data_IF_216502222428
#
_entry.id   IF_216502222428
#
_cell.length_a   1.000
_cell.length_b   1.000
_cell.length_c   1.000
_cell.angle_alpha   90.00
_cell.angle_beta   90.00
_cell.angle_gamma   90.00
#
_symmetry.space_group_name_H-M   'P 1'
#
loop_
_entity.id
_entity.type
_entity.pdbx_description
1 polymer ?
#
# COMPACT_ATOMS: atom_id res chain seq x y z
N UNK A 1 6.20 -2.56 2.41
CA UNK A 1 6.02 -3.20 3.09
C UNK A 1 4.98 -3.63 3.96
N UNK A 2 4.93 -5.20 4.40
CA UNK A 2 3.41 -5.88 4.94
C UNK A 2 3.00 -5.10 5.90
N UNK A 3 1.59 -4.08 5.72
CA UNK A 3 0.89 -4.00 7.20
C UNK A 3 0.09 -4.73 7.40
N UNK A 4 0.42 -5.46 8.55
CA UNK A 4 -0.32 -6.18 9.32
C UNK A 4 -1.83 -5.07 10.00
N UNK A 5 -2.89 -5.52 9.40
CA UNK A 5 -4.59 -4.85 9.86
C UNK A 5 -5.30 -5.78 10.75
N UNK A 6 -5.61 -5.17 11.60
CA UNK A 6 -6.56 -5.68 12.99
C UNK A 6 -7.72 -4.57 12.37
N UNK A 7 -8.39 -5.71 11.79
CA UNK A 7 -9.81 -4.76 11.70
C UNK A 7 -11.08 -6.38 10.45
N UNK A 8 -11.80 -5.46 9.92
CA UNK A 8 -12.91 -6.37 9.47
C UNK A 8 -12.54 -6.06 8.05
N UNK A 9 -12.23 -7.28 7.30
CA UNK A 9 -12.09 -7.27 5.93
C UNK A 9 -13.45 -7.86 4.82
N UNK A 10 -13.87 -7.73 3.73
CA UNK A 10 -14.90 -8.34 3.09
C UNK A 10 -13.88 -8.11 1.48
N UNK A 11 -14.11 -9.84 1.30
CA UNK A 11 -13.37 -10.50 -0.09
C UNK A 11 -14.20 -10.88 -0.75
N UNK A 12 -14.73 -10.81 -2.04
CA UNK A 12 -15.32 -11.68 -3.25
C UNK A 12 -14.85 -11.65 -4.66
N UNK A 13 -15.61 -12.08 -5.29
CA UNK A 13 -15.58 -12.70 -6.49
C UNK A 13 -16.86 -12.98 -7.59
N UNK A 14 -16.72 -12.02 -8.51
CA UNK A 14 -17.65 -11.95 -10.04
C UNK A 14 -17.44 -13.03 -11.15
N UNK A 15 -17.91 -14.03 -11.54
CA UNK A 15 -17.46 -14.61 -12.88
C UNK A 15 -18.59 -14.34 -13.69
N UNK A 16 -17.43 -13.82 -14.73
CA UNK A 16 -18.89 -13.42 -15.99
C UNK A 16 -18.01 -14.50 -17.32
N UNK A 17 -18.52 -14.60 -17.97
CA UNK A 17 -17.94 -15.55 -19.78
C UNK A 17 -16.88 -14.74 -19.81
N UNK A 18 -16.40 -13.28 -19.41
CA UNK A 18 -15.64 -12.80 -20.17
C UNK A 18 -14.52 -12.62 -19.42
N UNK A 19 -14.58 -12.66 -17.86
CA UNK A 19 -13.24 -13.06 -16.92
C UNK A 19 -13.57 -12.58 -15.53
N UNK A 20 -13.21 -12.48 -14.64
CA UNK A 20 -13.60 -11.81 -13.13
C UNK A 20 -13.15 -11.17 -12.98
N UNK A 21 -13.75 -10.74 -11.76
CA UNK A 21 -13.95 -9.31 -10.87
C UNK A 21 -13.35 -9.82 -9.98
N UNK A 22 -12.52 -9.69 -8.93
CA UNK A 22 -12.28 -9.80 -7.68
C UNK A 22 -12.11 -8.22 -6.86
N UNK A 23 -12.79 -8.51 -5.60
CA UNK A 23 -13.03 -7.36 -4.87
C UNK A 23 -12.17 -7.85 -3.51
N UNK A 24 -11.32 -6.39 -2.85
CA UNK A 24 -11.53 -6.75 -1.27
C UNK A 24 -11.87 -5.09 -0.84
N UNK A 25 -12.35 -5.18 0.43
CA UNK A 25 -12.23 -4.15 0.90
C UNK A 25 -12.24 -4.06 2.45
N UNK A 26 -12.18 -3.24 3.28
CA UNK A 26 -11.67 -3.15 4.60
C UNK A 26 -11.57 -2.12 5.31
N UNK A 27 -12.00 -2.14 6.66
CA UNK A 27 -11.99 -1.03 8.17
C UNK A 27 -11.38 -1.72 9.18
N UNK A 28 -10.14 -1.01 9.36
CA UNK A 28 -8.74 -1.52 10.30
C UNK A 28 -8.57 -0.73 11.25
N UNK A 29 -8.08 -1.04 12.28
CA UNK A 29 -7.81 0.42 13.32
C UNK A 29 -6.85 1.12 12.62
N UNK A 30 -6.61 2.34 12.65
CA UNK A 30 -5.58 3.20 12.15
C UNK A 30 -4.81 3.32 12.73
N UNK A 31 -3.32 2.92 12.17
CA UNK A 31 -1.77 2.94 12.61
C UNK A 31 -1.72 3.98 13.33
N UNK A 32 -0.55 3.29 14.17
CA UNK A 32 0.14 4.54 15.35
C UNK A 32 1.60 4.63 15.60
N UNK A 33 2.57 5.95 15.84
CA UNK A 33 3.84 5.79 16.09
C UNK A 33 4.23 6.07 16.92
N UNK A 34 5.07 5.53 18.40
CA UNK A 34 4.90 6.51 19.69
C UNK A 34 6.17 7.26 19.84
N UNK A 35 5.82 8.37 19.39
CA UNK A 35 7.02 9.77 19.80
C UNK A 35 7.78 10.15 20.77
N UNK A 36 7.37 9.21 21.57
CA UNK A 36 7.98 9.25 23.23
C UNK A 36 9.61 8.71 23.35
N UNK A 37 9.48 8.14 22.18
CA UNK A 37 10.85 7.25 21.92
C UNK A 37 11.83 7.98 21.56
N UNK A 38 12.73 8.33 22.24
CA UNK A 38 14.16 9.30 21.99
C UNK A 38 14.57 9.26 20.97
N UNK A 39 14.72 7.76 19.92
CA UNK A 39 15.56 8.10 18.80
C UNK A 39 14.83 7.80 17.95
N UNK A 40 14.75 8.28 17.21
CA UNK A 40 13.40 8.56 15.51
C UNK A 40 13.63 7.02 14.64
N UNK A 41 15.00 6.89 15.10
CA UNK A 41 14.96 5.57 14.06
C UNK A 41 14.63 4.07 14.47
N UNK A 42 14.26 4.19 15.73
CA UNK A 42 13.35 3.08 16.81
C UNK A 42 11.77 3.23 16.92
N UNK A 43 11.45 4.31 16.24
CA UNK A 43 9.96 4.76 16.32
C UNK A 43 9.52 3.28 14.93
N UNK A 44 8.83 2.67 16.05
CA UNK A 44 7.85 1.37 14.73
C UNK A 44 6.63 2.24 14.80
N UNK A 45 5.50 1.57 13.02
CA UNK A 45 4.46 1.75 13.28
C UNK A 45 3.96 0.64 14.08
N UNK A 46 3.17 0.87 14.78
CA UNK A 46 1.77 0.04 15.85
C UNK A 46 0.42 0.02 14.80
N UNK A 47 0.42 -1.24 14.77
CA UNK A 47 -0.94 -2.13 14.32
C UNK A 47 -1.84 -1.76 14.86
N UNK A 48 -1.92 -1.10 16.26
CA UNK A 48 -3.12 -1.23 17.54
C UNK A 48 -3.79 -2.42 17.87
N UNK A 49 -3.16 -3.66 17.77
CA UNK A 49 -4.13 -4.80 18.10
C UNK A 49 -4.73 -4.78 19.41
N UNK A 50 -4.41 -4.44 20.66
CA UNK A 50 -5.33 -4.27 21.55
C UNK A 50 -5.53 -3.15 22.22
N UNK A 51 -5.17 -2.05 21.79
CA UNK A 51 -5.35 -0.87 21.99
C UNK A 51 -5.79 0.24 20.89
N UNK A 52 -6.11 1.19 20.86
CA UNK A 52 -6.34 2.33 19.75
C UNK A 52 -6.03 3.47 20.46
N UNK A 53 -5.23 4.23 20.08
CA UNK A 53 -4.74 5.66 20.95
C UNK A 53 -5.65 6.71 20.45
N UNK A 54 -6.15 6.83 19.07
CA UNK A 54 -7.65 7.48 18.90
C UNK A 54 -8.60 7.35 18.45
N UNK A 55 -9.52 7.46 17.71
CA UNK A 55 -11.08 6.83 16.79
C UNK A 55 -10.67 6.79 15.67
N UNK A 56 -9.15 6.93 15.00
CA UNK A 56 -9.50 6.62 13.34
C UNK A 56 -9.42 5.65 13.25
N UNK A 57 -9.82 5.35 11.84
CA UNK A 57 -9.49 3.93 10.96
C UNK A 57 -9.41 4.09 9.78
N UNK A 58 -8.23 3.04 9.60
CA UNK A 58 -7.67 2.73 8.26
C UNK A 58 -8.94 2.20 7.38
N UNK A 59 -9.50 2.72 6.32
CA UNK A 59 -10.76 2.47 5.17
C UNK A 59 -8.90 1.68 3.79
N UNK A 60 -9.43 0.44 3.09
CA UNK A 60 -8.69 0.25 1.74
C UNK A 60 -10.31 -0.68 1.00
N UNK A 61 -9.34 -0.36 -0.57
CA UNK A 61 -10.07 -1.63 -1.33
C UNK A 61 -9.18 -1.64 -2.14
N UNK A 62 -9.45 -2.62 -2.86
CA UNK A 62 -8.89 -3.16 -4.41
C UNK A 62 -10.19 -3.91 -5.14
N UNK A 63 -9.68 -3.59 -6.49
CA UNK A 63 -10.63 -4.24 -7.47
C UNK A 63 -9.39 -4.84 -8.31
N UNK A 64 -9.51 -6.08 -9.37
CA UNK A 64 -9.02 -6.67 -9.86
C UNK A 64 -10.10 -7.15 -11.21
N UNK A 65 -9.15 -7.28 -12.01
CA UNK A 65 -10.07 -7.87 -13.59
C UNK A 65 -8.86 -8.98 -13.93
N UNK A 66 -9.70 -9.79 -13.92
CA UNK A 66 -8.57 -11.25 -15.08
C UNK A 66 -10.08 -11.75 -16.26
N UNK A 67 -8.96 -11.30 -17.05
CA UNK A 67 -9.59 -11.61 -18.67
C UNK A 67 -10.05 -13.12 -18.89
N UNK A 68 -11.21 -13.76 -19.37
CA UNK A 68 -10.62 -14.64 -19.89
C UNK A 68 -9.70 -15.27 -20.87
N UNK A 69 -9.66 -14.36 -21.49
CA UNK A 69 -8.76 -15.00 -23.00
C UNK A 69 -7.39 -13.94 -22.80
N UNK A 70 -6.99 -13.52 -21.77
CA UNK A 70 -5.51 -13.10 -21.50
C UNK A 70 -4.95 -13.95 -20.05
N UNK A 71 -3.85 -13.97 -19.91
CA UNK A 71 -3.18 -14.56 -18.42
C UNK A 71 -2.96 -13.16 -18.18
N UNK A 72 -3.61 -12.50 -17.69
CA UNK A 72 -3.47 -10.86 -17.01
C UNK A 72 -4.24 -10.52 -16.20
N UNK A 73 -3.77 -10.03 -14.79
CA UNK A 73 -4.88 -9.39 -13.76
C UNK A 73 -4.24 -7.89 -14.26
N UNK A 74 -5.45 -7.01 -13.59
CA UNK A 74 -5.28 -5.80 -13.94
C UNK A 74 -5.66 -5.10 -12.39
N UNK A 75 -5.29 -4.61 -11.57
CA UNK A 75 -6.19 -4.07 -10.40
C UNK A 75 -5.87 -2.87 -10.12
N UNK A 76 -7.13 -1.84 -9.48
CA UNK A 76 -7.10 -0.66 -9.44
C UNK A 76 -7.14 -0.80 -7.17
N UNK A 77 -6.34 -0.26 -6.84
CA UNK A 77 -6.30 -0.12 -5.11
C UNK A 77 -6.32 1.42 -4.41
N UNK A 78 -6.90 1.80 -3.30
CA UNK A 78 -6.87 2.86 -2.84
C UNK A 78 -6.80 2.47 -0.90
N UNK A 79 -6.16 3.26 -0.39
CA UNK A 79 -5.97 3.45 1.36
C UNK A 79 -5.87 4.79 1.77
N UNK A 80 -6.95 4.97 2.82
CA UNK A 80 -6.86 6.15 3.36
C UNK A 80 -6.89 5.77 4.87
N UNK A 81 -5.51 6.27 5.81
CA UNK A 81 -5.64 6.20 6.99
C UNK A 81 -5.07 7.26 7.81
N UNK A 82 -5.56 7.72 9.10
CA UNK A 82 -4.80 8.91 10.05
C UNK A 82 -3.84 7.85 10.67
N UNK A 83 -2.30 8.16 10.96
CA UNK A 83 -1.26 7.65 11.68
C UNK A 83 -0.94 9.02 13.21
N UNK A 84 -1.61 8.16 14.22
CA UNK A 84 -1.88 8.87 15.81
C UNK A 84 -0.28 8.52 16.20
N UNK A 85 -0.21 9.34 17.25
CA UNK A 85 0.83 9.52 18.31
C UNK A 85 0.48 8.95 19.64
N UNK A 86 0.77 7.56 19.35
CA UNK A 86 0.57 6.81 20.67
C UNK A 86 1.58 7.49 22.09
N UNK A 87 2.67 8.00 21.92
CA UNK A 87 3.06 8.61 22.95
C UNK A 87 2.86 9.74 23.39
N UNK A 88 1.55 10.32 22.63
CA UNK A 88 1.14 11.81 22.68
C UNK A 88 -0.69 11.91 22.96
N UNK A 89 -1.57 11.53 24.00
CA UNK A 89 -2.46 10.77 23.52
C UNK A 89 -3.24 10.56 22.65
N UNK A 90 -2.60 9.63 21.38
CA UNK A 90 -3.45 9.66 20.40
C UNK A 90 -3.75 11.23 19.43
N UNK A 91 -2.81 11.92 19.45
CA UNK A 91 -2.61 13.12 18.50
C UNK A 91 -2.73 12.85 16.97
N UNK A 92 -3.49 13.08 16.18
CA UNK A 92 -3.24 12.99 14.69
C UNK A 92 -1.82 13.28 14.07
N UNK A 93 -1.09 12.25 13.81
CA UNK A 93 0.52 13.02 13.05
C UNK A 93 0.16 13.23 11.66
N UNK A 94 -0.52 12.48 10.92
CA UNK A 94 -0.68 12.33 9.40
C UNK A 94 -2.09 11.81 8.57
N UNK A 95 -2.27 12.12 8.14
CA UNK A 95 -3.23 11.44 7.09
C UNK A 95 -3.02 11.45 6.19
N UNK A 96 -2.69 9.99 5.59
CA UNK A 96 -1.82 9.62 4.50
C UNK A 96 -3.36 8.48 3.54
N UNK A 97 -3.07 8.91 2.24
CA UNK A 97 -3.69 8.35 1.32
C UNK A 97 -3.14 7.41 0.34
N UNK A 98 -2.73 6.47 0.22
CA UNK A 98 -1.91 5.62 -1.15
C UNK A 98 -2.78 5.00 -2.41
N UNK A 99 -2.72 5.21 -3.40
CA UNK A 99 -3.78 4.96 -4.02
C UNK A 99 -2.72 4.67 -5.70
N UNK A 100 -3.19 3.30 -6.17
CA UNK A 100 -2.23 3.07 -7.39
C UNK A 100 -3.02 1.38 -7.95
N UNK A 101 -2.31 1.23 -8.82
CA UNK A 101 -2.43 0.45 -9.77
C UNK A 101 -1.27 -1.06 -9.80
N UNK A 102 -2.09 -2.29 -9.89
CA UNK A 102 -1.13 -3.22 -10.40
C UNK A 102 -1.61 -3.90 -11.77
N UNK A 103 -0.38 -4.40 -11.81
CA UNK A 103 -0.38 -5.32 -13.41
C UNK A 103 0.18 -6.98 -13.35
N UNK A 104 -0.39 -7.86 -13.07
CA UNK A 104 0.40 -9.37 -13.63
C UNK A 104 -0.15 -9.64 -14.84
N UNK A 105 1.33 -9.91 -15.86
CA UNK A 105 0.84 -10.68 -16.80
C UNK A 105 1.88 -12.22 -16.92
N UNK A 106 1.33 -12.92 -17.40
CA UNK A 106 2.38 -14.07 -17.54
C UNK A 106 1.46 -14.99 -19.22
N UNK A 107 2.72 -15.30 -19.66
CA UNK A 107 2.83 -16.01 -21.15
C UNK A 107 3.90 -16.83 -20.97
N UNK A 108 3.79 -18.11 -21.53
CA UNK A 108 4.52 -19.16 -21.47
C UNK A 108 5.37 -18.99 -20.51
N UNK A 109 6.78 -19.32 -20.67
CA UNK A 109 8.20 -18.53 -20.13
C UNK A 109 8.32 -17.56 -19.21
N UNK A 110 7.32 -16.26 -19.93
CA UNK A 110 7.21 -15.26 -19.81
C UNK A 110 6.37 -14.58 -18.50
N UNK A 111 7.21 -13.48 -17.41
CA UNK A 111 6.39 -13.05 -16.72
C UNK A 111 6.45 -11.21 -17.03
N UNK A 112 5.37 -10.24 -16.30
CA UNK A 112 5.46 -9.40 -16.01
C UNK A 112 4.95 -8.69 -14.83
N UNK A 113 5.02 -8.05 -13.72
CA UNK A 113 4.46 -7.85 -12.87
C UNK A 113 5.19 -6.26 -12.65
N UNK A 114 4.23 -5.45 -12.61
CA UNK A 114 4.24 -4.12 -12.14
C UNK A 114 3.62 -3.08 -11.24
N UNK A 115 3.54 -2.37 -10.57
CA UNK A 115 3.14 -1.56 -9.61
C UNK A 115 3.22 -0.24 -9.48
N UNK A 116 2.32 0.67 -9.95
CA UNK A 116 2.51 2.10 -9.30
C UNK A 116 1.52 2.62 -8.06
N UNK A 117 2.04 4.02 -7.57
CA UNK A 117 1.52 4.26 -6.73
C UNK A 117 1.63 5.50 -6.59
N UNK A 118 0.48 6.50 -6.03
CA UNK A 118 0.20 7.97 -5.59
C UNK A 118 0.48 7.80 -4.72
N UNK A 119 1.08 8.70 -3.47
CA UNK A 119 1.17 9.15 -2.14
C UNK A 119 1.26 10.11 -1.86
N UNK A 120 0.15 10.51 -0.97
CA UNK A 120 -0.31 12.16 -0.22
C UNK A 120 -0.16 11.93 1.09
N UNK A 121 -0.10 12.46 1.37
CA UNK A 121 0.65 12.77 3.28
C UNK A 121 0.02 13.81 3.50
N UNK A 122 -0.81 14.64 4.51
CA UNK A 122 -0.98 15.11 4.84
C UNK A 122 -0.76 15.33 6.43
N UNK A 123 0.08 16.35 6.67
CA UNK A 123 0.66 16.20 8.13
C UNK A 123 -0.75 17.31 8.76
N UNK A 124 -0.64 16.87 10.01
CA UNK A 124 -1.77 17.14 10.81
C UNK A 124 -0.76 18.17 12.48
N UNK A 125 0.17 17.74 11.96
CA UNK A 125 1.13 18.62 13.17
C UNK A 125 2.06 19.64 12.28
N UNK A 126 1.92 20.58 12.53
CA UNK A 126 2.93 21.88 12.22
C UNK A 126 2.30 22.54 11.02
N UNK A 127 3.16 22.83 9.42
CA UNK A 127 2.81 23.67 8.36
C UNK A 127 3.35 23.06 7.22
N UNK A 128 3.36 22.31 7.46
CA UNK A 128 4.22 22.01 6.23
C UNK A 128 2.97 21.26 5.07
N UNK A 129 2.01 21.34 5.53
CA UNK A 129 0.31 20.89 4.56
C UNK A 129 0.98 19.44 3.60
N UNK A 130 -0.13 19.67 2.56
CA UNK A 130 0.17 17.89 1.99
C UNK A 130 1.23 17.90 1.04
N UNK A 131 2.35 16.78 1.36
CA UNK A 131 3.07 16.44 0.48
C UNK A 131 2.46 14.90 -0.42
N UNK A 132 2.64 14.99 -1.90
CA UNK A 132 2.35 14.08 -2.39
C UNK A 132 3.55 13.53 -3.33
N UNK A 133 3.65 12.15 -3.62
CA UNK A 133 4.96 11.14 -4.05
C UNK A 133 4.04 10.90 -5.17
N UNK A 134 4.88 9.47 -5.68
CA UNK A 134 4.57 8.64 -6.52
C UNK A 134 6.07 7.41 -6.51
N UNK A 135 5.58 5.84 -6.40
CA UNK A 135 6.36 4.60 -6.42
C UNK A 135 6.02 3.97 -7.65
N UNK A 136 6.82 3.34 -7.83
CA UNK A 136 6.89 2.19 -9.11
C UNK A 136 7.90 1.21 -9.30
N UNK A 137 7.62 0.38 -9.73
CA UNK A 137 8.56 -1.02 -10.12
C UNK A 137 7.70 -1.97 -11.45
N UNK A 138 8.57 -2.35 -11.73
CA UNK A 138 8.00 -3.11 -13.16
C UNK A 138 9.79 -4.07 -13.02
N UNK A 139 9.09 -5.30 -13.25
CA UNK A 139 9.75 -6.81 -13.12
C UNK A 139 9.36 -7.45 -14.19
N UNK A 140 10.13 -7.84 -15.44
CA UNK A 140 10.09 -8.93 -16.33
C UNK A 140 10.85 -10.45 -15.64
N UNK A 141 10.16 -11.47 -15.40
CA UNK A 141 11.01 -12.90 -15.27
C UNK A 141 10.38 -13.47 -16.94
N UNK A 142 11.91 -14.24 -16.93
CA UNK A 142 11.81 -15.61 -18.26
C UNK A 142 12.76 -16.52 -17.48
N UNK A 143 11.68 -17.97 -17.61
CA UNK A 143 12.38 -19.16 -17.50
C UNK A 143 13.32 -19.49 -18.86
N UNK A 144 14.40 -19.57 -18.30
CA UNK A 144 15.56 -20.05 -18.93
C UNK A 144 15.71 -21.73 -19.31
N UNK A 145 15.29 -22.34 -17.95
CA UNK A 145 15.06 -24.13 -18.10
C UNK A 145 14.14 -24.52 -16.62
N UNK A 146 13.98 -25.90 -16.87
CA UNK A 146 12.57 -25.98 -15.86
C UNK A 146 13.11 -25.63 -14.33
N UNK A 147 14.83 -25.25 -13.61
CA UNK A 147 14.36 -24.86 -12.16
C UNK A 147 15.00 -22.84 -12.07
N UNK A 148 15.41 -22.81 -13.50
CA UNK A 148 15.99 -21.41 -13.54
C UNK A 148 14.96 -20.44 -14.42
N UNK A 149 14.78 -19.35 -13.62
CA UNK A 149 14.09 -17.61 -13.90
C UNK A 149 14.97 -16.90 -14.10
N UNK A 150 15.31 -15.90 -14.77
CA UNK A 150 16.23 -14.46 -14.72
C UNK A 150 15.19 -13.35 -15.01
N UNK A 151 15.52 -13.00 -13.71
CA UNK A 151 15.04 -11.48 -13.52
C UNK A 151 15.14 -10.21 -14.11
N UNK A 152 14.23 -9.17 -14.13
CA UNK A 152 15.05 -8.04 -13.99
C UNK A 152 14.14 -6.54 -13.67
N UNK A 153 14.40 -5.83 -12.33
CA UNK A 153 13.31 -5.28 -12.01
C UNK A 153 13.96 -3.67 -12.08
N UNK A 154 13.16 -2.69 -12.27
CA UNK A 154 13.61 -1.39 -12.10
C UNK A 154 12.59 -1.01 -11.02
N UNK A 155 12.99 -0.22 -10.40
CA UNK A 155 11.65 0.54 -9.64
C UNK A 155 12.83 2.56 -9.37
N UNK A 156 11.62 2.85 -9.18
CA UNK A 156 11.92 4.37 -8.37
C UNK A 156 10.62 4.53 -7.69
N UNK A 157 11.74 5.53 -6.91
CA UNK A 157 10.14 6.92 -5.88
C UNK A 157 10.89 8.22 -6.05
N UNK A 158 9.75 8.91 -6.10
CA UNK A 158 9.93 10.29 -6.29
C UNK A 158 9.03 11.36 -5.23
N UNK A 159 9.33 11.39 -4.28
CA UNK A 159 8.93 12.32 -3.61
C UNK A 159 9.48 13.76 -3.61
N UNK A 160 8.52 15.13 -2.64
CA UNK A 160 9.81 16.18 -2.68
C UNK A 160 10.67 15.92 -1.93
N UNK A 161 12.01 16.19 -2.15
CA UNK A 161 12.83 15.70 -1.55
C UNK A 161 12.92 17.06 -0.35
N UNK A 162 13.57 16.45 0.73
CA UNK A 162 13.15 17.08 2.15
C UNK A 162 12.20 17.55 3.27
N UNK A 163 10.91 17.83 2.51
CA UNK A 163 9.02 18.08 3.30
C UNK A 163 8.76 16.95 3.83
N UNK A 164 8.76 15.70 3.01
CA UNK A 164 7.82 14.66 3.49
C UNK A 164 8.69 14.08 4.65
N UNK A 165 8.01 14.07 6.21
CA UNK A 165 8.66 13.58 6.96
C UNK A 165 8.47 12.03 7.43
N UNK A 166 7.09 11.47 6.25
CA UNK A 166 7.17 10.20 6.60
C UNK A 166 7.93 9.04 5.75
N UNK A 167 8.31 9.97 4.65
CA UNK A 167 9.72 8.91 4.19
C UNK A 167 10.98 9.61 4.11
N UNK A 168 11.41 9.89 5.25
CA UNK A 168 13.12 10.38 5.91
C UNK A 168 13.47 8.80 6.72
#
# INVERSE_FOLDING_TARGET
>A
MPVHIVGLMATGQFSFSSGDLNYEAYVANGPSIDTSVATPSDREIEINDSGDPNSDKSFGFRATYTPASLDLSVSLFAMSNTVADSGNAGSDLVSQTISGLDLNYQMGDFDLIAEYYNLSNKDEVGSLGTQTGNAYYAQFGYQVADDWKVTFRHEAISTKEGQDRYFK
#
